data_IF_716920677516
#
_entry.id   IF_716920677516
#
_cell.length_a   1.000
_cell.length_b   1.000
_cell.length_c   1.000
_cell.angle_alpha   90.00
_cell.angle_beta   90.00
_cell.angle_gamma   90.00
#
_symmetry.space_group_name_H-M   'P 1'
#
loop_
_entity.id
_entity.type
_entity.pdbx_description
1 polymer ?
#
# COMPACT_ATOMS: atom_id res chain seq x y z
N UNK A 1 -14.71 4.05 1.59
CA UNK A 1 -13.74 2.54 1.37
C UNK A 1 -12.17 2.80 0.77
N UNK A 2 -11.00 1.70 1.68
CA UNK A 2 -9.71 1.85 1.99
C UNK A 2 -9.12 1.28 0.50
N UNK A 3 -8.57 1.86 -0.09
CA UNK A 3 -7.58 1.05 -1.70
C UNK A 3 -6.92 0.28 -1.43
N UNK A 4 -7.04 -1.62 -1.67
CA UNK A 4 -5.97 -2.13 -1.60
C UNK A 4 -4.52 -2.34 -2.67
N UNK A 5 -3.40 -1.62 -2.20
CA UNK A 5 -2.81 -1.60 -3.45
C UNK A 5 -1.82 -2.81 -3.96
N UNK A 6 -1.83 -3.85 -3.05
CA UNK A 6 -1.25 -4.81 -3.68
C UNK A 6 -0.24 -5.12 -2.64
N UNK A 7 0.44 -6.48 -3.20
CA UNK A 7 1.97 -7.34 -2.35
C UNK A 7 3.02 -6.30 -2.91
N UNK A 8 4.13 -5.92 -2.33
CA UNK A 8 5.31 -5.39 -3.14
C UNK A 8 6.81 -5.72 -2.68
N UNK A 9 7.57 -5.98 -2.99
CA UNK A 9 9.37 -6.43 -2.45
C UNK A 9 9.37 -5.26 -1.27
N UNK A 10 10.66 -5.58 -0.48
CA UNK A 10 10.94 -4.75 0.32
C UNK A 10 11.93 -3.85 -0.66
N UNK A 11 11.92 -2.28 -0.39
CA UNK A 11 13.00 -1.22 -1.31
C UNK A 11 11.87 -1.01 -2.42
N UNK A 12 10.67 -1.15 -2.50
CA UNK A 12 9.86 -0.92 -3.77
C UNK A 12 9.05 0.58 -2.99
N UNK A 13 8.93 1.22 -4.49
CA UNK A 13 8.00 2.53 -4.03
C UNK A 13 7.03 2.09 -4.40
N UNK A 14 5.61 2.56 -3.26
CA UNK A 14 4.38 1.99 -3.25
C UNK A 14 3.67 3.11 -3.11
N UNK A 15 2.70 3.80 -4.59
CA UNK A 15 2.26 4.70 -5.16
C UNK A 15 0.48 4.91 -4.66
N UNK A 16 0.22 5.57 -4.23
CA UNK A 16 -1.43 5.51 -4.36
C UNK A 16 -1.93 7.19 -4.41
N UNK A 17 -3.33 6.98 -5.01
CA UNK A 17 -3.97 8.19 -5.59
C UNK A 17 -5.12 8.12 -4.23
N UNK A 18 -5.60 9.30 -4.02
CA UNK A 18 -6.55 9.64 -2.97
C UNK A 18 -7.73 10.87 -3.21
N UNK A 19 -9.11 10.93 -3.39
CA UNK A 19 -9.99 12.28 -3.79
C UNK A 19 -9.61 12.58 -2.14
N UNK A 20 -10.70 13.99 -2.40
CA UNK A 20 -11.36 14.20 -1.32
C UNK A 20 -12.44 15.37 -2.04
N UNK A 21 -13.77 15.59 -0.90
CA UNK A 21 -14.43 16.53 -1.44
C UNK A 21 -15.28 17.46 -0.71
N UNK A 22 -16.01 17.85 -0.84
CA UNK A 22 -16.11 18.94 0.12
C UNK A 22 -17.99 18.58 1.12
N UNK A 23 -17.96 19.31 1.61
CA UNK A 23 -19.75 18.74 2.43
C UNK A 23 -20.74 18.30 0.99
N UNK A 24 -20.50 19.50 -0.20
CA UNK A 24 -21.75 19.18 -1.35
C UNK A 24 -20.84 17.90 -1.96
N UNK A 25 -20.06 16.84 -1.70
CA UNK A 25 -19.75 16.32 -2.61
C UNK A 25 -18.72 16.66 -3.96
N UNK A 26 -18.42 18.08 -4.24
CA UNK A 26 -17.59 18.54 -5.01
C UNK A 26 -15.74 18.65 -4.76
N UNK A 27 -14.76 18.18 -5.70
CA UNK A 27 -13.75 18.26 -5.24
C UNK A 27 -13.37 18.98 -4.67
N UNK A 28 -11.93 18.82 -3.70
CA UNK A 28 -12.02 20.17 -2.62
C UNK A 28 -10.76 20.00 -3.03
N UNK A 29 -9.72 21.07 -2.68
CA UNK A 29 -8.73 20.93 -1.80
C UNK A 29 -8.29 20.58 -0.47
N UNK A 30 -7.05 20.15 0.13
CA UNK A 30 -6.35 20.21 1.38
C UNK A 30 -6.44 21.64 1.79
N UNK A 31 -7.06 22.31 2.61
CA UNK A 31 -6.80 23.49 3.12
C UNK A 31 -6.12 23.54 4.21
N UNK A 32 -5.49 22.63 5.12
CA UNK A 32 -4.57 22.00 5.62
C UNK A 32 -4.01 20.85 5.21
N UNK A 33 -3.07 20.39 5.26
CA UNK A 33 -2.52 19.17 4.46
C UNK A 33 -2.22 17.91 5.80
N UNK A 34 -2.35 18.15 6.80
CA UNK A 34 -2.54 17.27 7.76
C UNK A 34 -1.07 16.38 7.75
N UNK A 35 -1.18 14.48 8.31
CA UNK A 35 -0.15 14.35 8.20
C UNK A 35 -0.09 12.86 7.69
N UNK A 36 0.56 12.20 6.95
CA UNK A 36 0.18 11.15 6.30
C UNK A 36 1.61 10.27 6.61
N UNK A 37 0.92 9.36 7.36
CA UNK A 37 1.58 8.13 7.79
C UNK A 37 1.20 7.00 7.77
N UNK A 38 2.57 5.87 7.65
CA UNK A 38 2.20 4.46 7.59
C UNK A 38 2.16 4.08 8.94
N UNK A 39 1.48 2.92 8.85
CA UNK A 39 1.32 1.84 9.97
C UNK A 39 1.49 0.55 9.69
N UNK A 40 2.11 -0.59 10.97
CA UNK A 40 2.44 -1.64 10.48
C UNK A 40 1.74 -2.70 11.32
N UNK A 41 1.10 -3.26 10.66
CA UNK A 41 0.32 -4.80 11.55
C UNK A 41 -0.96 -3.84 12.42
N UNK A 42 -0.42 -4.22 13.75
CA UNK A 42 -1.03 -3.67 14.70
C UNK A 42 -0.42 -2.68 15.65
N UNK A 43 1.06 -2.05 15.33
CA UNK A 43 1.32 -0.57 15.92
C UNK A 43 0.88 0.64 16.12
N UNK A 44 0.96 0.86 17.11
CA UNK A 44 0.89 2.49 17.44
C UNK A 44 1.16 3.36 16.71
N UNK A 45 2.47 3.70 16.77
CA UNK A 45 3.75 4.01 16.35
C UNK A 45 3.72 3.86 14.74
N UNK A 46 3.67 5.29 14.12
CA UNK A 46 4.16 5.01 12.59
C UNK A 46 5.27 5.46 12.21
N UNK A 47 5.29 5.46 10.78
CA UNK A 47 6.58 5.60 9.70
C UNK A 47 6.10 6.93 9.25
N UNK A 48 7.00 7.84 8.96
CA UNK A 48 6.74 9.01 8.23
C UNK A 48 8.14 9.25 7.22
N UNK A 49 9.41 8.89 7.55
CA UNK A 49 10.73 9.09 7.24
C UNK A 49 10.60 8.36 5.39
N UNK A 50 9.47 7.56 4.78
CA UNK A 50 9.90 7.33 4.00
C UNK A 50 8.64 7.84 3.00
N UNK A 51 7.46 8.92 3.75
CA UNK A 51 6.47 9.24 2.78
C UNK A 51 6.50 10.44 2.45
N UNK A 52 6.49 10.48 1.25
CA UNK A 52 6.18 11.51 0.10
C UNK A 52 4.28 12.09 -0.45
N UNK A 53 3.86 13.24 0.16
CA UNK A 53 2.37 13.21 -0.19
C UNK A 53 2.35 14.57 -0.77
N UNK A 54 1.62 14.65 -2.20
CA UNK A 54 1.28 15.82 -2.68
C UNK A 54 0.50 16.34 -2.97
N UNK A 55 -0.53 17.58 -2.95
CA UNK A 55 -1.69 17.58 -2.49
C UNK A 55 -1.94 18.36 -4.51
N UNK A 56 -3.03 17.80 -4.65
CA UNK A 56 -3.45 18.60 -5.70
C UNK A 56 -2.45 18.27 -7.33
N UNK A 57 -2.46 16.88 -7.24
CA UNK A 57 -1.37 15.85 -7.93
C UNK A 57 -1.82 16.74 -9.45
N UNK A 58 -1.17 16.95 -10.23
CA UNK A 58 -0.90 18.01 -11.69
C UNK A 58 -1.45 18.82 -11.47
N UNK A 59 -2.06 19.67 -10.78
CA UNK A 59 -3.06 21.21 -9.99
C UNK A 59 -4.51 20.31 -10.37
N UNK A 60 -4.86 19.08 -10.45
CA UNK A 60 -6.04 18.62 -10.42
C UNK A 60 -6.32 18.58 -9.14
N UNK A 61 -7.47 19.59 -9.24
CA UNK A 61 -8.15 19.88 -7.32
C UNK A 61 -9.02 18.79 -6.83
N UNK A 62 -8.47 18.00 -5.58
CA UNK A 62 -8.83 17.00 -5.07
C UNK A 62 -8.66 16.20 -5.25
N UNK A 63 -7.49 15.69 -6.48
CA UNK A 63 -6.48 14.76 -5.90
C UNK A 63 -5.33 14.28 -5.61
N UNK A 64 -4.99 13.86 -4.71
CA UNK A 64 -4.02 13.82 -4.08
C UNK A 64 -3.00 12.36 -4.51
N UNK A 65 -1.59 12.28 -4.56
CA UNK A 65 -0.54 11.30 -4.65
C UNK A 65 0.27 11.19 -3.42
N UNK A 66 0.60 9.81 -2.74
CA UNK A 66 1.08 9.77 -1.81
C UNK A 66 2.32 8.81 -2.37
N UNK A 67 3.93 8.68 -2.05
CA UNK A 67 4.41 7.57 -2.79
C UNK A 67 5.19 7.09 -1.33
N UNK A 68 5.43 5.71 -0.78
CA UNK A 68 6.38 5.13 0.09
C UNK A 68 7.52 4.22 -0.24
N UNK A 69 8.41 5.31 0.34
CA UNK A 69 9.36 4.11 -0.18
C UNK A 69 9.85 3.20 1.13
N UNK A 70 9.81 1.85 0.65
CA UNK A 70 9.77 1.11 1.61
C UNK A 70 11.15 0.46 2.03
N UNK A 71 12.02 0.66 1.49
CA UNK A 71 13.80 0.48 2.15
C UNK A 71 14.02 0.63 3.01
N UNK A 72 13.74 1.60 4.42
CA UNK A 72 13.40 1.75 5.74
C UNK A 72 13.79 0.30 6.28
N UNK A 73 14.07 0.45 7.64
CA UNK A 73 13.98 -0.48 8.49
C UNK A 73 12.53 -1.26 9.26
N UNK A 74 12.00 0.25 9.11
CA UNK A 74 10.48 -0.10 9.32
C UNK A 74 9.40 -1.26 8.03
N UNK A 75 10.15 -1.38 7.91
CA UNK A 75 9.35 -2.00 6.22
C UNK A 75 10.54 -3.21 5.95
N UNK A 76 9.28 -4.28 6.67
CA UNK A 76 9.98 -6.35 6.85
C UNK A 76 9.10 -7.27 5.55
N UNK A 77 9.46 -7.42 5.40
CA UNK A 77 8.57 -9.35 4.60
C UNK A 77 7.93 -9.74 5.44
N UNK A 78 6.41 -10.03 5.14
CA UNK A 78 5.47 -10.83 5.75
C UNK A 78 4.41 -10.05 6.81
N UNK A 79 5.02 -8.16 6.78
CA UNK A 79 4.03 -7.80 7.27
C UNK A 79 3.02 -7.18 6.51
N UNK A 80 2.12 -6.39 7.01
CA UNK A 80 0.95 -5.71 6.81
C UNK A 80 1.12 -3.91 6.80
N UNK A 81 0.58 -3.27 6.13
CA UNK A 81 0.51 -1.79 5.88
C UNK A 81 -0.24 -1.51 5.32
N UNK A 82 -0.87 0.09 6.67
CA UNK A 82 -1.73 0.97 5.96
C UNK A 82 -1.30 2.25 6.03
N UNK A 83 -1.68 3.26 5.06
CA UNK A 83 -1.31 4.63 4.49
C UNK A 83 -2.63 5.03 5.33
N UNK A 84 -2.36 6.08 6.47
CA UNK A 84 -3.36 6.88 6.91
C UNK A 84 -2.90 8.39 6.82
N UNK A 85 -3.88 9.34 6.33
CA UNK A 85 -4.16 10.64 6.71
C UNK A 85 -4.74 11.07 7.76
N UNK A 86 -3.97 11.86 8.57
CA UNK A 86 -4.62 12.54 9.90
C UNK A 86 -4.37 13.73 9.87
N UNK A 87 -5.37 14.62 10.49
CA UNK A 87 -5.29 16.02 10.85
C UNK A 87 -5.25 16.94 9.65
N UNK A 88 -6.24 16.82 8.28
CA UNK A 88 -5.87 16.91 7.44
C UNK A 88 -7.38 17.99 8.00
N UNK A 89 -7.85 19.71 6.89
CA UNK A 89 -8.50 20.21 6.69
C UNK A 89 -9.19 20.19 5.25
N UNK A 90 -10.09 19.61 5.19
CA UNK A 90 -10.83 19.78 3.59
C UNK A 90 -12.23 20.83 3.46
N UNK A 91 -11.47 21.78 2.63
CA UNK A 91 -12.46 23.11 2.79
C UNK A 91 -13.39 23.42 3.98
N UNK A 92 -12.30 23.92 5.08
CA UNK A 92 -12.64 24.43 6.04
C UNK A 92 -13.64 23.39 7.01
N UNK A 93 -13.79 22.16 6.69
CA UNK A 93 -13.59 20.81 7.93
C UNK A 93 -12.58 20.01 8.23
N UNK A 94 -12.60 20.21 9.45
CA UNK A 94 -11.40 19.71 10.58
C UNK A 94 -11.82 19.16 11.98
N UNK A 95 -10.83 17.66 12.08
CA UNK A 95 -9.78 17.11 11.60
C UNK A 95 -10.67 16.23 10.67
N UNK A 96 -9.86 15.92 9.22
CA UNK A 96 -10.26 14.78 8.73
C UNK A 96 -9.06 13.61 8.66
N UNK A 97 -9.89 12.62 8.87
CA UNK A 97 -8.88 11.29 8.99
C UNK A 97 -9.40 10.27 7.98
N UNK A 98 -8.23 9.52 7.16
CA UNK A 98 -8.65 8.52 6.38
C UNK A 98 -7.45 7.48 6.33
N UNK A 99 -8.01 6.37 6.00
CA UNK A 99 -7.43 5.53 5.76
C UNK A 99 -7.03 5.41 3.86
N UNK A 100 -6.14 5.45 2.98
CA UNK A 100 -5.75 6.21 2.25
C UNK A 100 -5.46 4.55 1.25
N UNK A 101 -4.97 3.75 2.18
CA UNK A 101 -5.05 2.53 1.38
C UNK A 101 -4.32 1.29 1.93
N UNK A 102 -4.50 0.32 1.87
CA UNK A 102 -3.45 -0.90 2.46
C UNK A 102 -3.12 -1.78 1.48
N UNK A 103 -1.66 -2.02 1.48
CA UNK A 103 -0.81 -2.83 1.46
C UNK A 103 0.48 -4.21 1.83
N UNK A 104 0.89 -4.75 1.22
CA UNK A 104 1.79 -5.75 2.37
C UNK A 104 2.96 -5.97 1.35
N UNK A 105 3.99 -6.39 2.16
CA UNK A 105 5.17 -6.40 1.81
C UNK A 105 5.98 -8.01 1.72
N UNK A 106 5.97 -8.67 0.90
CA UNK A 106 6.25 -10.02 0.25
C UNK A 106 5.27 -10.96 1.74
N UNK A 107 3.69 -10.58 1.85
CA UNK A 107 3.13 -11.49 2.68
C UNK A 107 2.01 -12.01 1.74
N UNK A 108 2.04 -12.36 0.67
CA UNK A 108 1.41 -12.34 -0.14
C UNK A 108 1.98 -13.46 -1.26
N UNK A 109 3.09 -14.06 -1.23
CA UNK A 109 4.02 -14.81 -1.97
C UNK A 109 2.73 -16.12 -2.76
N UNK A 110 2.57 -16.53 -3.72
CA UNK A 110 1.78 -16.98 -4.49
C UNK A 110 2.86 -18.52 -3.97
N UNK A 111 1.25 -19.31 -3.13
CA UNK A 111 1.63 -20.82 -2.72
C UNK A 111 1.40 -21.96 -4.06
N UNK A 112 2.91 -21.96 -4.16
CA UNK A 112 3.09 -22.02 -5.49
C UNK A 112 2.45 -23.86 -5.75
N UNK A 113 2.17 -24.30 -4.49
CA UNK A 113 1.61 -25.83 -4.00
C UNK A 113 0.31 -25.56 -4.63
N UNK A 114 -0.16 -24.19 -4.27
CA UNK A 114 -2.13 -23.86 -4.50
C UNK A 114 -1.83 -24.15 -6.15
N UNK A 115 -1.02 -23.54 -6.94
CA UNK A 115 -0.95 -23.24 -8.07
C UNK A 115 -0.89 -24.54 -9.14
N UNK A 116 0.35 -25.97 -8.54
CA UNK A 116 0.46 -26.62 -9.05
C UNK A 116 -0.18 -27.86 -9.03
N UNK A 117 -1.29 -27.52 -7.80
CA UNK A 117 -2.10 -28.77 -7.16
C UNK A 117 -1.42 -29.77 -6.81
N UNK A 118 0.12 -29.83 -6.21
CA UNK A 118 0.21 -31.39 -6.18
C UNK A 118 1.82 -30.52 -4.87
N UNK A 119 2.19 -31.12 -4.13
CA UNK A 119 3.20 -31.19 -3.20
C UNK A 119 4.35 -30.75 -3.91
N UNK A 120 5.32 -29.89 -4.36
CA UNK A 120 6.61 -30.36 -5.01
C UNK A 120 7.40 -30.34 -4.26
N UNK A 121 8.27 -31.73 -4.22
CA UNK A 121 9.49 -32.21 -3.85
C UNK A 121 10.42 -31.80 -4.81
N UNK A 122 11.69 -31.06 -4.32
CA UNK A 122 13.05 -30.81 -4.47
C UNK A 122 13.86 -31.85 -5.04
N UNK A 123 14.04 -32.24 -6.23
CA UNK A 123 15.30 -33.45 -6.06
C UNK A 123 16.68 -32.87 -5.81
N UNK A 124 17.27 -34.00 -5.04
CA UNK A 124 18.70 -33.38 -4.74
C UNK A 124 19.53 -33.21 -5.95
N UNK A 125 19.30 -32.96 -7.07
CA UNK A 125 20.03 -32.00 -8.23
C UNK A 125 19.15 -30.42 -8.63
N UNK A 126 18.34 -29.75 -7.68
CA UNK A 126 18.04 -29.02 -7.52
C UNK A 126 16.84 -28.90 -8.66
N UNK A 127 16.16 -29.80 -9.26
CA UNK A 127 15.01 -29.95 -10.13
C UNK A 127 13.38 -30.23 -9.26
N UNK A 128 12.35 -29.59 -9.67
CA UNK A 128 11.18 -29.47 -9.22
C UNK A 128 11.03 -30.93 -9.85
N UNK A 129 10.45 -32.36 -8.99
CA UNK A 129 10.09 -33.29 -9.05
C UNK A 129 8.78 -33.39 -9.25
N UNK A 130 8.15 -33.31 -10.36
CA UNK A 130 6.07 -32.70 -10.68
C UNK A 130 6.20 -33.31 -12.13
N UNK A 131 4.83 -34.19 -11.98
CA UNK A 131 4.83 -34.83 -13.60
C UNK A 131 4.11 -33.17 -14.16
N UNK A 132 4.60 -32.81 -14.84
CA UNK A 132 4.38 -31.62 -15.62
C UNK A 132 3.47 -32.36 -17.31
N UNK A 133 2.28 -32.40 -16.93
CA UNK A 133 2.19 -32.53 -18.44
C UNK A 133 2.27 -31.99 -19.30
N UNK A 134 2.98 -31.66 -20.58
CA UNK A 134 3.47 -30.74 -21.60
C UNK A 134 2.09 -31.66 -22.30
N UNK A 135 1.35 -30.13 -22.42
CA UNK A 135 0.43 -31.20 -23.70
C UNK A 135 0.74 -30.44 -25.07
N UNK A 136 1.78 -31.36 -25.95
CA UNK A 136 1.61 -31.07 -27.16
C UNK A 136 0.70 -30.56 -28.17
#
# INVERSE_FOLDING_TARGET
MSMGLGDFLKGDLVEAKFSTNDAAGQSASRTTPGTVAVYKDALTVPDTAGVTDTANFNAIVGIHHVTVNTSGAFYVPGSEYQIVLTGAQIAGISPVVSVIGHFSIEHRKADVDRILGATLVESSAGRIAGNFDFFY
#
